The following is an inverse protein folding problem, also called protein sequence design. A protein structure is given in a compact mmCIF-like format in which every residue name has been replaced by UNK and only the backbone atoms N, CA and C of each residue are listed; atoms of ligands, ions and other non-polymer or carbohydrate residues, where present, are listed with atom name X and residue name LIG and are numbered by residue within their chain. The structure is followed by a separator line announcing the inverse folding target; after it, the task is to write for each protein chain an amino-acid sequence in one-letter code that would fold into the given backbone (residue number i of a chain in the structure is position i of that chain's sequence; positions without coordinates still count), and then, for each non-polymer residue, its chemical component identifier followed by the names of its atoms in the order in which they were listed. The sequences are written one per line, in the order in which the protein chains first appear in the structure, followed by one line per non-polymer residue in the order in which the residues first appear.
data_IF_923919697624
#
_entry.id   IF_923919697624
#
_cell.length_a   1.000
_cell.length_b   1.000
_cell.length_c   1.000
_cell.angle_alpha   90.00
_cell.angle_beta   90.00
_cell.angle_gamma   90.00
#
_symmetry.space_group_name_H-M   'P 1'
#
loop_
_entity.id
_entity.type
_entity.pdbx_description
1 polymer ?
#
# COMPACT_ATOMS: atom_id res chain seq x y z
N UNK A 1 2.90 -50.95 -14.52
CA UNK A 1 2.69 -50.98 -13.54
C UNK A 1 3.72 -50.13 -12.26
N UNK A 2 3.30 -48.69 -12.20
CA UNK A 2 3.57 -47.93 -11.90
C UNK A 2 3.96 -47.83 -10.65
N UNK A 3 5.42 -48.18 -9.93
CA UNK A 3 5.65 -48.28 -8.73
C UNK A 3 5.48 -47.33 -7.06
N UNK A 4 4.33 -47.39 -7.07
CA UNK A 4 3.99 -46.99 -5.61
C UNK A 4 5.02 -46.31 -4.46
N UNK A 5 5.98 -45.30 -4.61
CA UNK A 5 6.48 -44.63 -4.24
C UNK A 5 6.08 -43.87 -3.07
N UNK A 6 5.87 -44.31 -2.00
CA UNK A 6 5.25 -43.66 -0.55
C UNK A 6 5.83 -42.53 -0.37
N UNK A 7 5.58 -41.37 -1.04
CA UNK A 7 6.46 -39.69 -1.07
C UNK A 7 5.65 -38.69 -0.03
N UNK A 8 6.78 -38.27 1.14
CA UNK A 8 6.04 -37.36 2.27
C UNK A 8 5.67 -36.68 1.53
N UNK A 9 5.35 -35.98 0.32
CA UNK A 9 4.68 -34.84 -0.31
C UNK A 9 3.62 -35.37 -0.99
N UNK A 10 2.65 -35.97 -0.58
CA UNK A 10 1.06 -36.25 -1.44
C UNK A 10 0.21 -35.68 -2.07
N UNK A 11 0.18 -34.72 -1.59
CA UNK A 11 -0.53 -33.55 -2.21
C UNK A 11 -0.09 -32.45 -3.29
N UNK A 12 -0.82 -32.54 -4.23
CA UNK A 12 -0.31 -31.98 -5.19
C UNK A 12 -0.97 -30.35 -6.02
N UNK A 13 -0.58 -29.35 -6.23
CA UNK A 13 -1.05 -28.44 -6.22
C UNK A 13 -0.91 -28.00 -8.26
N UNK A 14 -1.32 -27.70 -8.72
CA UNK A 14 -1.07 -27.18 -10.20
C UNK A 14 -1.31 -26.05 -10.34
N UNK A 15 -0.27 -25.27 -11.05
CA UNK A 15 -0.13 -23.70 -11.13
C UNK A 15 -0.04 -23.20 -12.91
N UNK A 16 -1.12 -22.68 -13.76
CA UNK A 16 -0.46 -22.46 -14.59
C UNK A 16 0.44 -20.81 -14.79
N UNK A 17 1.04 -21.13 -16.15
CA UNK A 17 1.75 -19.41 -15.95
C UNK A 17 1.81 -19.37 -17.59
N UNK A 18 1.82 -17.94 -18.09
CA UNK A 18 1.85 -18.20 -19.41
C UNK A 18 3.63 -17.80 -19.49
N UNK A 19 3.64 -17.78 -20.72
CA UNK A 19 5.47 -17.97 -21.24
C UNK A 19 6.29 -16.55 -20.76
N UNK A 20 5.49 -15.47 -20.50
CA UNK A 20 6.27 -14.88 -19.91
C UNK A 20 6.70 -14.88 -18.39
N UNK A 21 5.85 -14.94 -17.84
CA UNK A 21 5.57 -15.66 -16.23
C UNK A 21 6.68 -16.68 -16.51
N UNK A 22 6.26 -17.71 -16.91
CA UNK A 22 7.38 -18.88 -16.81
C UNK A 22 8.39 -18.55 -16.60
N UNK A 23 9.46 -17.62 -17.95
CA UNK A 23 10.49 -17.24 -18.19
C UNK A 23 11.03 -16.25 -17.01
N UNK A 24 10.14 -15.81 -16.26
CA UNK A 24 10.60 -14.71 -15.07
C UNK A 24 10.69 -15.77 -13.91
N UNK A 25 10.15 -16.89 -13.61
CA UNK A 25 10.14 -17.67 -12.83
C UNK A 25 11.41 -18.19 -12.78
N UNK A 26 12.08 -18.87 -14.16
CA UNK A 26 12.99 -19.85 -14.41
C UNK A 26 14.32 -18.89 -13.52
N UNK A 27 14.73 -17.55 -14.54
CA UNK A 27 15.54 -16.26 -14.04
C UNK A 27 15.65 -16.28 -12.57
N UNK A 28 14.40 -16.55 -11.51
CA UNK A 28 14.35 -16.09 -10.27
C UNK A 28 14.75 -17.24 -9.34
N UNK A 29 14.90 -18.36 -10.14
CA UNK A 29 15.07 -19.97 -9.62
C UNK A 29 17.02 -20.06 -9.81
N UNK A 30 17.06 -19.05 -11.40
CA UNK A 30 18.41 -19.39 -11.09
C UNK A 30 19.21 -18.29 -10.63
N UNK A 31 18.58 -17.41 -9.85
CA UNK A 31 19.39 -16.03 -8.82
C UNK A 31 19.18 -16.62 -7.39
N UNK A 32 18.09 -18.00 -7.33
CA UNK A 32 18.19 -18.11 -5.95
C UNK A 32 18.93 -19.35 -6.06
N UNK A 33 19.39 -19.80 -4.28
CA UNK A 33 20.00 -21.33 -4.16
C UNK A 33 19.01 -22.21 -4.23
N UNK A 34 17.97 -22.52 -4.89
CA UNK A 34 16.84 -23.92 -5.28
C UNK A 34 17.24 -24.14 -7.01
N UNK A 35 17.48 -25.31 -7.41
CA UNK A 35 17.68 -25.97 -8.12
C UNK A 35 16.90 -26.39 -9.21
N UNK A 36 15.25 -26.06 -8.40
CA UNK A 36 14.08 -26.10 -8.83
C UNK A 36 13.44 -26.12 -8.90
N UNK A 37 12.15 -25.87 -9.66
CA UNK A 37 10.60 -24.93 -9.25
C UNK A 37 10.01 -25.54 -8.39
N UNK A 38 10.01 -27.00 -7.85
CA UNK A 38 9.42 -27.70 -6.66
C UNK A 38 9.79 -27.39 -5.35
N UNK A 39 11.20 -27.22 -5.33
CA UNK A 39 11.62 -26.52 -4.44
C UNK A 39 12.09 -25.08 -3.82
N UNK A 40 11.97 -24.14 -5.06
CA UNK A 40 11.41 -22.71 -4.77
C UNK A 40 10.01 -22.47 -4.31
N UNK A 41 9.37 -23.17 -5.57
CA UNK A 41 7.43 -22.59 -5.09
C UNK A 41 7.33 -23.24 -3.71
N UNK A 42 7.50 -24.02 -2.98
CA UNK A 42 7.34 -24.62 -1.60
C UNK A 42 7.73 -23.72 -1.04
N UNK A 43 8.92 -23.40 -1.19
CA UNK A 43 10.05 -22.59 0.15
C UNK A 43 9.09 -21.12 -0.14
N UNK A 44 8.53 -20.75 -1.20
CA UNK A 44 8.05 -18.71 -1.49
C UNK A 44 6.62 -19.34 -0.43
N UNK A 45 5.79 -20.25 -0.78
CA UNK A 45 4.64 -20.39 -0.67
C UNK A 45 4.45 -20.89 0.87
N UNK A 46 5.42 -21.42 1.45
CA UNK A 46 5.75 -21.77 2.87
C UNK A 46 5.69 -20.18 3.51
N UNK A 47 7.02 -19.49 3.17
CA UNK A 47 7.47 -18.27 3.70
C UNK A 47 7.36 -17.02 3.58
N UNK A 48 6.68 -17.36 2.11
CA UNK A 48 6.34 -16.06 1.53
C UNK A 48 5.48 -15.21 3.01
N UNK A 49 5.84 -13.83 2.72
CA UNK A 49 5.10 -12.60 3.63
C UNK A 49 3.87 -12.58 2.83
N UNK A 50 2.68 -12.72 3.09
CA UNK A 50 1.52 -11.98 2.67
C UNK A 50 1.70 -10.31 2.86
N UNK A 51 1.94 -9.44 2.41
CA UNK A 51 2.39 -7.63 2.68
C UNK A 51 1.05 -7.54 2.41
N UNK A 52 -0.39 -7.57 4.09
CA UNK A 52 -1.21 -6.49 3.40
C UNK A 52 -1.24 -5.63 3.74
N UNK A 53 -0.87 -4.55 2.97
CA UNK A 53 -0.51 -2.84 2.90
C UNK A 53 -2.30 -2.24 3.16
N UNK A 54 -3.02 -2.12 4.09
CA UNK A 54 -3.94 -1.63 4.63
C UNK A 54 -4.35 0.33 4.52
N UNK A 55 -4.61 0.75 3.65
CA UNK A 55 -4.54 1.95 3.30
C UNK A 55 -5.62 2.90 4.05
N UNK A 56 -6.29 2.29 4.94
CA UNK A 56 -7.26 2.50 5.51
C UNK A 56 -6.99 4.50 6.07
N UNK A 57 -5.65 4.76 6.45
CA UNK A 57 -5.03 5.83 7.18
C UNK A 57 -4.92 6.90 5.44
N UNK A 58 -4.96 6.45 4.32
CA UNK A 58 -4.77 7.35 3.81
C UNK A 58 -6.23 7.43 3.08
N UNK A 59 -6.99 6.76 3.52
CA UNK A 59 -8.32 7.44 3.11
C UNK A 59 -9.19 8.37 4.15
N UNK A 60 -8.36 8.27 5.39
CA UNK A 60 -8.89 9.39 6.42
C UNK A 60 -8.14 10.89 5.76
N UNK A 61 -6.96 10.52 5.48
CA UNK A 61 -5.99 12.33 5.11
C UNK A 61 -6.84 12.56 3.95
N UNK A 62 -6.84 11.60 3.26
CA UNK A 62 -7.90 12.12 1.50
C UNK A 62 -8.99 12.88 2.17
N UNK A 63 -9.82 12.63 2.78
CA UNK A 63 -11.06 13.28 3.35
C UNK A 63 -10.68 14.64 3.83
N UNK A 64 -9.71 14.42 4.65
CA UNK A 64 -9.12 15.92 5.45
C UNK A 64 -8.99 16.64 4.51
N UNK A 65 -7.94 16.43 3.76
CA UNK A 65 -7.76 17.54 2.43
C UNK A 65 -8.98 17.80 1.63
N UNK A 66 -9.86 16.73 1.43
CA UNK A 66 -10.90 17.33 1.03
C UNK A 66 -11.87 18.59 1.07
N UNK A 67 -11.89 18.14 2.86
CA UNK A 67 -12.58 19.39 3.51
C UNK A 67 -11.65 20.52 3.75
N UNK A 68 -10.46 20.70 3.77
CA UNK A 68 -9.65 22.07 3.67
C UNK A 68 -9.95 22.28 2.28
N UNK A 69 -9.88 21.58 1.15
CA UNK A 69 -9.94 22.29 -0.43
C UNK A 69 -11.62 22.65 -0.31
N UNK A 70 -12.71 21.87 0.24
CA UNK A 70 -13.62 22.87 0.40
C UNK A 70 -13.47 24.26 0.50
N UNK A 71 -13.33 24.13 2.14
CA UNK A 71 -13.31 25.71 2.82
C UNK A 71 -12.17 26.90 1.94
N UNK A 72 -11.20 25.88 1.56
CA UNK A 72 -10.29 27.39 0.62
C UNK A 72 -11.42 27.98 -0.93
N UNK A 73 -11.75 26.91 -1.44
CA UNK A 73 -13.01 27.50 -2.56
C UNK A 73 -14.13 27.71 -2.13
N UNK A 74 -14.41 28.02 -0.52
CA UNK A 74 -15.60 29.04 -0.20
C UNK A 74 -14.90 30.72 -0.14
N UNK A 75 -13.71 30.85 1.12
CA UNK A 75 -13.16 31.66 1.07
C UNK A 75 -12.61 31.97 -0.54
N UNK A 76 -12.27 31.33 -1.13
CA UNK A 76 -11.85 32.04 -2.72
C UNK A 76 -13.36 32.52 -3.28
N UNK A 77 -14.14 32.08 -3.01
CA UNK A 77 -15.80 32.91 -3.43
C UNK A 77 -16.15 33.55 -2.68
N UNK A 78 -15.63 33.97 -1.71
CA UNK A 78 -16.42 35.00 -0.94
C UNK A 78 -15.36 36.46 -0.92
N UNK A 79 -14.07 35.90 -1.64
CA UNK A 79 -12.92 36.95 -1.95
C UNK A 79 -13.50 37.76 -2.88
N UNK A 80 -13.73 36.72 -4.20
CA UNK A 80 -14.43 36.97 -5.09
C UNK A 80 -16.14 38.16 -5.19
N UNK A 81 -16.41 37.76 -4.00
CA UNK A 81 -17.73 38.25 -4.01
C UNK A 81 -17.72 39.56 -3.37
N UNK A 82 -16.87 39.87 -2.58
CA UNK A 82 -16.66 40.54 -1.10
C UNK A 82 -15.97 41.78 -1.30
N UNK A 83 -14.50 41.30 -2.91
CA UNK A 83 -13.47 41.64 -2.35
C UNK A 83 -12.58 42.06 -1.38
N UNK A 84 -13.03 41.28 -0.29
CA UNK A 84 -12.47 41.31 1.29
C UNK A 84 -12.36 39.62 1.67
N UNK A 85 -11.79 39.59 2.55
CA UNK A 85 -11.43 38.11 2.78
C UNK A 85 -11.51 38.81 4.86
N UNK A 86 -12.28 38.16 5.50
CA UNK A 86 -12.20 38.08 6.62
C UNK A 86 -11.00 37.48 7.62
N UNK A 87 -10.22 38.10 8.72
CA UNK A 87 -9.45 37.54 9.48
C UNK A 87 -9.83 36.44 9.83
N UNK A 88 -10.73 36.05 10.29
CA UNK A 88 -11.68 35.33 10.83
C UNK A 88 -11.60 34.11 9.94
N UNK A 89 -11.80 34.27 8.79
CA UNK A 89 -11.33 32.95 7.91
C UNK A 89 -10.60 32.58 7.29
N UNK A 90 -9.61 33.66 7.99
CA UNK A 90 -8.05 33.32 7.34
C UNK A 90 -7.06 32.57 8.39
N UNK A 91 -7.87 32.79 9.62
CA UNK A 91 -7.40 32.35 10.87
C UNK A 91 -8.00 30.73 11.02
N UNK A 92 -9.39 30.26 10.37
CA UNK A 92 -9.90 28.98 10.04
C UNK A 92 -9.26 28.22 9.22
N UNK A 93 -8.82 29.08 7.87
CA UNK A 93 -8.00 27.76 7.53
C UNK A 93 -6.62 27.82 7.70
N UNK A 94 -5.89 28.31 8.38
CA UNK A 94 -4.75 28.58 9.20
C UNK A 94 -4.60 27.22 10.28
N UNK A 95 -5.45 26.65 10.54
CA UNK A 95 -6.42 26.16 11.82
C UNK A 95 -6.62 24.65 11.11
N UNK A 96 -7.26 24.59 9.83
CA UNK A 96 -7.57 23.55 9.45
C UNK A 96 -5.91 22.88 8.98
N UNK A 97 -5.28 23.94 8.10
CA UNK A 97 -3.78 23.51 7.63
C UNK A 97 -3.34 22.54 8.33
N UNK A 98 -2.98 23.34 9.92
CA UNK A 98 -1.79 23.04 10.94
C UNK A 98 -2.91 21.74 11.57
N UNK A 99 -4.33 21.44 11.71
CA UNK A 99 -5.00 19.87 11.84
C UNK A 99 -4.39 18.97 10.95
N UNK A 100 -4.10 19.02 9.44
CA UNK A 100 -4.08 18.13 8.54
C UNK A 100 -2.33 18.01 8.84
N UNK A 101 -0.81 18.99 9.06
CA UNK A 101 -0.12 18.67 9.30
C UNK A 101 0.52 17.57 10.60
N UNK A 102 -0.41 18.23 11.51
CA UNK A 102 -0.39 17.80 12.69
C UNK A 102 -0.89 15.88 12.52
N UNK A 103 -1.81 15.88 11.51
CA UNK A 103 -2.02 14.27 10.97
C UNK A 103 -1.37 13.66 10.06
N UNK A 104 -0.60 14.25 9.17
CA UNK A 104 0.20 13.80 8.53
C UNK A 104 1.89 13.19 8.77
N UNK A 105 1.95 14.53 9.83
CA UNK A 105 3.37 14.13 10.68
C UNK A 105 3.19 12.84 11.63
N UNK A 106 2.13 12.48 12.28
CA UNK A 106 1.50 11.27 13.16
C UNK A 106 1.59 10.18 12.40
N UNK A 107 0.91 9.84 11.01
CA UNK A 107 0.78 9.08 10.52
C UNK A 107 2.50 8.80 9.38
N UNK A 108 3.22 9.77 9.30
CA UNK A 108 4.26 9.80 8.83
C UNK A 108 5.34 8.66 10.18
N UNK A 109 5.52 9.32 11.11
CA UNK A 109 6.02 8.93 12.27
C UNK A 109 5.54 7.41 12.69
N UNK A 110 4.12 7.13 12.38
CA UNK A 110 3.56 5.31 12.87
C UNK A 110 4.46 4.57 11.76
N UNK A 111 4.59 5.03 10.55
CA UNK A 111 5.23 4.55 9.68
C UNK A 111 6.76 4.16 9.61
N UNK A 112 7.09 4.74 10.09
CA UNK A 112 8.76 4.69 10.17
C UNK A 112 8.88 3.84 11.70
N UNK A 113 8.04 3.72 12.37
CA UNK A 113 8.23 2.70 13.62
C UNK A 113 7.60 1.52 13.09
N UNK A 114 6.66 1.05 12.13
CA UNK A 114 6.60 0.01 11.73
C UNK A 114 7.75 -0.89 10.87
N UNK A 115 8.61 -0.05 10.59
CA UNK A 115 9.65 -0.19 9.84
C UNK A 115 10.60 -0.30 10.44
N UNK A 116 11.00 -0.72 11.76
CA UNK A 116 12.31 -1.05 12.63
C UNK A 116 12.13 -2.15 13.38
#
# INVERSE_FOLDING_TARGET
MGKNKNRKRKHRREVAFSEEENSYIDKKIDQSPYDNFQNFARIMLITGEIVHVDYSELRTLNQEVGRIGNNVNQMARLANQFEEISPDDIQMLLNDVRSLQMMVTAALKKEMQREK
#
